data_IF_109231784233
#
_entry.id   IF_109231784233
#
_cell.length_a   1.000
_cell.length_b   1.000
_cell.length_c   1.000
_cell.angle_alpha   90.00
_cell.angle_beta   90.00
_cell.angle_gamma   90.00
#
_symmetry.space_group_name_H-M   'P 1'
#
loop_
_entity.id
_entity.type
_entity.pdbx_description
1 polymer ?
#
# COMPACT_ATOMS: atom_id res chain seq x y z
N UNK A 1 9.47 -53.23 41.86
CA UNK A 1 10.70 -52.47 41.67
C UNK A 1 10.74 -52.51 39.22
N UNK A 2 9.94 -51.45 39.06
CA UNK A 2 10.37 -51.43 38.04
C UNK A 2 10.27 -49.87 37.82
N UNK A 3 11.15 -48.83 37.60
CA UNK A 3 11.34 -47.61 37.20
C UNK A 3 11.49 -47.19 35.82
N UNK A 4 10.69 -46.86 35.24
CA UNK A 4 10.44 -46.60 33.54
C UNK A 4 10.77 -45.13 33.75
N UNK A 5 12.07 -44.52 33.28
CA UNK A 5 12.54 -43.18 32.91
C UNK A 5 12.10 -43.16 31.84
N UNK A 6 11.05 -41.63 31.84
CA UNK A 6 11.11 -41.06 30.61
C UNK A 6 12.21 -39.97 30.09
N UNK A 7 12.78 -40.01 29.15
CA UNK A 7 13.75 -39.56 28.55
C UNK A 7 13.18 -38.09 27.77
N UNK A 8 12.87 -37.12 28.02
CA UNK A 8 12.52 -35.74 27.28
C UNK A 8 13.51 -35.10 26.61
N UNK A 9 13.04 -35.47 25.35
CA UNK A 9 14.55 -34.66 24.48
C UNK A 9 13.87 -33.52 24.33
N UNK A 10 14.53 -32.12 24.98
CA UNK A 10 13.73 -30.52 25.02
C UNK A 10 14.68 -30.15 23.40
N UNK A 11 13.58 -30.12 22.34
CA UNK A 11 14.28 -29.60 21.30
C UNK A 11 14.31 -27.95 21.10
N UNK A 12 15.82 -27.38 21.92
CA UNK A 12 16.30 -25.95 21.84
C UNK A 12 15.32 -25.57 19.97
N UNK A 13 15.19 -24.65 19.89
CA UNK A 13 14.64 -23.92 19.12
C UNK A 13 15.55 -22.65 19.09
N UNK A 14 16.03 -22.90 17.90
CA UNK A 14 17.00 -21.55 17.76
C UNK A 14 16.35 -20.67 16.76
N UNK A 15 16.47 -19.43 17.49
CA UNK A 15 15.58 -18.56 16.65
C UNK A 15 16.79 -17.91 15.68
N UNK A 16 16.64 -17.70 14.37
CA UNK A 16 17.45 -17.10 13.58
C UNK A 16 17.32 -15.39 13.50
N UNK A 17 18.50 -14.65 14.29
CA UNK A 17 18.71 -13.52 14.45
C UNK A 17 18.80 -13.26 12.82
N UNK A 18 17.55 -12.63 11.73
CA UNK A 18 18.06 -11.68 10.72
C UNK A 18 19.03 -10.51 10.75
N UNK A 19 20.08 -10.92 10.89
CA UNK A 19 20.88 -9.49 11.02
C UNK A 19 19.94 -8.17 9.72
N UNK A 20 19.31 -7.55 10.04
CA UNK A 20 18.51 -6.16 9.06
C UNK A 20 19.70 -5.35 8.79
N UNK A 21 20.32 -5.72 7.39
CA UNK A 21 20.75 -4.12 6.91
C UNK A 21 20.05 -3.40 6.52
N UNK A 22 20.36 -1.75 7.07
CA UNK A 22 19.82 -0.75 6.19
C UNK A 22 20.19 -0.58 5.24
N UNK A 23 19.03 -0.67 3.85
CA UNK A 23 20.39 0.13 2.81
C UNK A 23 20.88 1.30 2.90
N UNK A 24 21.87 2.15 2.22
CA UNK A 24 22.54 2.91 2.12
C UNK A 24 21.92 4.01 1.65
N UNK A 25 21.59 5.42 2.03
CA UNK A 25 20.79 6.32 1.54
C UNK A 25 21.30 6.78 0.02
N UNK A 26 21.84 5.81 -0.58
CA UNK A 26 21.74 5.70 -2.03
C UNK A 26 20.82 5.89 -2.88
N UNK A 27 20.31 6.66 -3.33
CA UNK A 27 18.84 5.70 -4.87
C UNK A 27 19.50 4.65 -5.48
N UNK A 28 18.68 4.02 -5.40
CA UNK A 28 18.75 3.11 -6.35
C UNK A 28 19.08 3.35 -7.75
N UNK A 29 19.62 3.14 -8.81
CA UNK A 29 19.32 3.74 -10.44
C UNK A 29 18.20 3.93 -10.89
N UNK A 30 16.84 2.88 -10.31
CA UNK A 30 15.78 2.96 -10.81
C UNK A 30 15.14 4.11 -10.34
N UNK A 31 15.29 4.70 -8.76
CA UNK A 31 14.58 5.61 -8.31
C UNK A 31 15.51 6.90 -8.10
N UNK A 32 16.29 7.10 -8.81
CA UNK A 32 17.18 8.35 -8.97
C UNK A 32 16.68 9.64 -10.25
N UNK A 33 16.61 10.22 -9.49
CA UNK A 33 15.92 11.28 -10.12
C UNK A 33 17.01 11.86 -10.95
N UNK A 34 18.29 11.46 -10.59
CA UNK A 34 19.65 11.78 -12.21
C UNK A 34 19.47 11.00 -12.99
N UNK A 35 18.89 9.91 -13.18
CA UNK A 35 18.86 9.01 -14.52
C UNK A 35 17.67 9.63 -14.97
N UNK A 36 18.34 10.29 -16.59
CA UNK A 36 17.07 10.91 -17.87
C UNK A 36 16.46 9.22 -18.61
N UNK A 37 17.08 8.23 -18.45
CA UNK A 37 16.88 7.17 -19.13
C UNK A 37 15.99 6.46 -18.39
N UNK A 38 15.27 6.77 -18.05
CA UNK A 38 14.10 6.00 -16.85
C UNK A 38 13.33 5.11 -17.53
N UNK A 39 13.33 4.39 -16.64
CA UNK A 39 12.16 2.84 -16.65
C UNK A 39 10.95 3.17 -16.47
N UNK A 40 9.91 3.19 -17.93
CA UNK A 40 8.60 3.79 -17.60
C UNK A 40 7.57 2.83 -17.07
N UNK A 41 8.17 1.42 -16.88
CA UNK A 41 7.66 0.06 -16.31
C UNK A 41 7.96 0.60 -14.67
N UNK A 42 8.15 0.84 -14.40
CA UNK A 42 8.47 1.56 -12.67
C UNK A 42 8.11 2.81 -12.01
N UNK A 43 6.90 2.15 -11.20
CA UNK A 43 6.66 3.75 -10.36
C UNK A 43 7.93 4.86 -9.94
N UNK A 44 8.05 5.78 -9.80
CA UNK A 44 8.96 6.90 -8.91
C UNK A 44 8.10 8.37 -8.99
N UNK A 45 8.44 9.48 -8.65
CA UNK A 45 8.16 10.72 -8.25
C UNK A 45 7.64 11.43 -9.26
N UNK A 46 8.02 10.80 -10.96
CA UNK A 46 6.99 11.93 -11.98
C UNK A 46 5.83 11.16 -12.88
N UNK A 47 5.70 10.22 -12.34
CA UNK A 47 4.18 9.38 -12.49
C UNK A 47 3.66 10.52 -12.27
N UNK A 48 3.05 11.73 -12.85
CA UNK A 48 1.87 12.82 -12.88
C UNK A 48 1.15 12.16 -13.56
N UNK A 49 -0.17 12.35 -12.98
CA UNK A 49 -1.85 12.56 -13.63
C UNK A 49 -1.55 10.65 -14.04
N UNK A 50 -0.90 9.70 -13.22
CA UNK A 50 -1.08 8.32 -12.95
C UNK A 50 -2.26 7.37 -13.33
N UNK A 51 -2.56 6.85 -13.87
CA UNK A 51 -3.95 5.89 -14.31
C UNK A 51 -4.08 4.98 -12.99
N UNK A 52 -5.68 4.68 -13.04
CA UNK A 52 -5.77 3.83 -11.81
C UNK A 52 -5.34 2.33 -12.35
N UNK A 53 -5.38 2.06 -13.58
CA UNK A 53 -4.64 1.08 -13.78
C UNK A 53 -3.03 0.88 -13.70
N UNK A 54 -2.47 1.39 -14.10
CA UNK A 54 -1.03 1.93 -13.46
C UNK A 54 -0.85 1.35 -12.26
N UNK A 55 -1.35 2.40 -11.80
CA UNK A 55 -1.37 2.48 -9.80
C UNK A 55 -1.52 0.82 -9.23
N UNK A 56 -3.29 0.41 -10.25
CA UNK A 56 -3.47 -0.99 -9.56
C UNK A 56 -2.03 -1.97 -10.04
N UNK A 57 -1.03 -2.07 -11.31
CA UNK A 57 -0.43 -3.16 -11.75
C UNK A 57 0.53 -2.73 -10.60
N UNK A 58 0.80 -1.82 -9.99
CA UNK A 58 2.14 -1.66 -9.07
C UNK A 58 1.95 -2.32 -7.51
N UNK A 59 0.77 -1.97 -7.32
CA UNK A 59 -0.03 -2.05 -5.83
C UNK A 59 -0.48 -3.77 -5.93
N UNK A 60 -0.81 -4.04 -7.04
CA UNK A 60 -0.87 -5.55 -7.04
C UNK A 60 0.48 -6.71 -7.43
N UNK A 61 1.39 -5.68 -7.44
CA UNK A 61 2.88 -6.38 -7.94
C UNK A 61 3.09 -7.90 -7.22
N UNK A 62 2.99 -8.82 -7.21
CA UNK A 62 3.10 -9.72 -7.03
C UNK A 62 5.01 -10.08 -6.72
N UNK A 63 5.74 -9.80 -7.57
CA UNK A 63 7.33 -9.88 -7.51
C UNK A 63 8.10 -9.03 -7.20
N UNK A 64 7.30 -7.35 -7.33
CA UNK A 64 8.19 -6.24 -7.25
C UNK A 64 7.57 -5.62 -6.20
N UNK A 65 7.83 -5.32 -4.82
CA UNK A 65 7.94 -5.34 -3.28
C UNK A 65 7.54 -3.75 -3.78
N UNK A 66 8.87 -3.02 -3.59
CA UNK A 66 9.23 -1.93 -4.02
C UNK A 66 8.09 -0.79 -4.94
N UNK A 67 7.63 -1.82 -5.63
CA UNK A 67 6.74 -0.91 -6.55
C UNK A 67 5.28 -0.67 -5.30
N UNK A 68 5.00 -1.94 -5.26
CA UNK A 68 3.75 -2.56 -3.77
C UNK A 68 3.67 -1.00 -2.54
N UNK A 69 5.49 -1.23 -1.90
CA UNK A 69 5.45 -0.14 -0.98
C UNK A 69 5.26 1.50 -1.59
N UNK A 70 5.89 2.04 -2.75
CA UNK A 70 5.30 3.26 -3.81
C UNK A 70 4.29 3.14 -3.79
N UNK A 71 3.46 2.85 -4.77
CA UNK A 71 1.79 2.58 -4.36
C UNK A 71 1.31 3.01 -3.53
N UNK A 72 1.52 1.81 -2.37
CA UNK A 72 1.16 2.38 -0.87
C UNK A 72 1.75 3.43 -0.55
N UNK A 73 2.69 4.33 -0.39
CA UNK A 73 2.99 5.80 -0.33
C UNK A 73 2.27 6.48 -1.21
N UNK A 74 1.90 6.67 -2.39
CA UNK A 74 0.78 7.07 -3.05
C UNK A 74 -0.45 7.22 -2.77
N UNK A 75 -0.93 5.96 -2.00
CA UNK A 75 -2.00 5.82 -1.69
C UNK A 75 -2.23 6.49 -0.29
N UNK A 76 -1.53 6.60 0.48
CA UNK A 76 -0.80 7.67 1.74
C UNK A 76 -1.45 9.28 1.42
N UNK A 77 -0.60 9.55 0.69
CA UNK A 77 -0.27 10.67 0.20
C UNK A 77 -2.03 11.03 -0.68
N UNK A 78 -2.81 10.91 -1.06
CA UNK A 78 -3.84 10.89 -1.56
C UNK A 78 -5.17 10.89 -0.50
N UNK A 79 -4.93 9.94 0.74
CA UNK A 79 -5.85 9.71 1.75
C UNK A 79 -5.67 10.75 2.58
N UNK A 80 -4.24 11.16 2.84
CA UNK A 80 -3.59 12.34 3.91
C UNK A 80 -4.13 13.78 2.97
N UNK A 81 -4.02 14.11 1.82
CA UNK A 81 -4.29 15.08 0.99
C UNK A 81 -6.22 15.49 1.43
N UNK A 82 -7.06 14.57 1.14
CA UNK A 82 -8.62 14.44 1.00
C UNK A 82 -9.13 13.74 2.36
N UNK A 83 -8.49 13.64 3.63
CA UNK A 83 -8.80 13.43 4.52
C UNK A 83 -9.65 14.55 5.50
N UNK A 84 -11.04 14.54 5.99
CA UNK A 84 -11.35 15.62 6.76
C UNK A 84 -12.31 16.62 5.39
N UNK A 85 -12.32 16.75 4.66
CA UNK A 85 -12.78 17.15 3.67
C UNK A 85 -13.58 16.68 2.72
N UNK A 86 -13.39 15.51 1.39
CA UNK A 86 -14.07 14.51 0.95
C UNK A 86 -14.41 13.68 1.50
N UNK A 87 -13.82 12.95 2.35
CA UNK A 87 -13.90 11.45 3.79
C UNK A 87 -13.42 11.86 4.58
N UNK A 88 -14.04 11.06 5.30
CA UNK A 88 -13.63 11.54 6.94
C UNK A 88 -13.49 10.21 7.25
N UNK A 89 -12.68 9.79 7.97
CA UNK A 89 -12.17 7.79 8.46
C UNK A 89 -10.75 7.95 9.58
N UNK A 90 -10.12 8.67 9.09
CA UNK A 90 -8.93 8.05 10.39
C UNK A 90 -8.78 7.76 11.54
N UNK A 91 -10.20 8.59 12.54
CA UNK A 91 -10.87 7.93 13.80
C UNK A 91 -11.76 6.90 13.61
N UNK A 92 -12.10 6.40 12.46
CA UNK A 92 -13.30 5.47 12.07
C UNK A 92 -13.00 4.51 11.54
N UNK A 93 -12.00 4.14 10.94
CA UNK A 93 -11.30 3.40 9.51
C UNK A 93 -10.20 2.85 9.67
N UNK A 94 -9.83 1.60 10.12
CA UNK A 94 -8.78 1.16 10.08
C UNK A 94 -7.69 0.75 8.90
N UNK A 95 -6.31 1.35 9.09
CA UNK A 95 -5.45 1.51 7.81
C UNK A 95 -5.82 0.13 7.06
N UNK A 96 -6.19 -1.05 7.71
CA UNK A 96 -6.16 -2.37 7.05
C UNK A 96 -7.70 -2.55 6.28
N UNK A 97 -9.03 -1.98 6.76
CA UNK A 97 -9.69 -1.86 6.39
C UNK A 97 -10.21 -0.74 4.98
N UNK A 98 -9.55 -0.23 5.13
CA UNK A 98 -9.42 1.30 4.37
C UNK A 98 -8.42 0.42 2.92
N UNK A 99 -7.36 -0.38 3.24
CA UNK A 99 -6.43 -1.09 2.05
C UNK A 99 -7.60 -2.45 1.18
N UNK A 100 -8.45 -3.15 2.47
CA UNK A 100 -9.32 -3.83 1.69
C UNK A 100 -9.99 -3.53 0.69
N UNK A 101 -11.02 -2.38 1.62
CA UNK A 101 -11.97 -1.89 0.43
C UNK A 101 -11.48 -1.42 -0.89
N UNK A 102 -10.49 -0.40 -1.32
CA UNK A 102 -9.98 0.17 -1.90
C UNK A 102 -9.69 -1.09 -2.95
N UNK A 103 -8.73 -2.04 -2.72
CA UNK A 103 -8.61 -3.49 -2.86
C UNK A 103 -9.74 -3.99 -4.03
N UNK A 104 -11.28 -3.90 -3.44
CA UNK A 104 -11.92 -4.39 -4.09
C UNK A 104 -12.68 -3.63 -5.10
N UNK A 105 -12.19 -2.23 -5.21
CA UNK A 105 -12.69 -1.16 -5.94
C UNK A 105 -11.45 -1.06 -7.17
N UNK A 106 -10.45 -1.49 -6.79
CA UNK A 106 -9.27 -1.91 -7.65
C UNK A 106 -9.58 -3.20 -8.76
N UNK A 107 -9.30 -3.86 -7.72
CA UNK A 107 -9.80 -5.35 -8.80
C UNK A 107 -10.89 -5.15 -9.63
N UNK A 108 -11.74 -4.57 -9.48
CA UNK A 108 -13.03 -4.59 -10.17
C UNK A 108 -13.15 -3.22 -11.32
N UNK A 109 -12.20 -2.34 -11.30
CA UNK A 109 -12.52 -0.98 -12.42
C UNK A 109 -12.77 -1.98 -13.92
N UNK A 110 -13.94 -1.06 -14.85
CA UNK A 110 -14.39 -1.10 -16.04
C UNK A 110 -12.98 -0.19 -16.83
N UNK A 111 -12.77 -0.66 -17.84
CA UNK A 111 -11.83 -0.30 -18.97
C UNK A 111 -11.95 1.37 -19.24
N UNK A 112 -13.06 1.66 -18.56
CA UNK A 112 -13.45 3.18 -18.64
C UNK A 112 -12.49 4.16 -17.10
N UNK A 113 -12.87 3.36 -16.22
CA UNK A 113 -12.29 3.54 -14.92
C UNK A 113 -10.70 3.26 -14.65
N UNK A 114 -10.36 2.72 -15.53
CA UNK A 114 -8.64 1.94 -15.58
C UNK A 114 -7.80 3.17 -16.03
N UNK A 115 -8.30 3.80 -17.33
CA UNK A 115 -7.62 4.87 -18.07
C UNK A 115 -7.62 6.43 -16.92
N UNK A 116 -8.99 6.22 -15.92
CA UNK A 116 -8.91 7.53 -15.34
C UNK A 116 -7.96 7.63 -14.77
N UNK A 117 -7.53 9.04 -13.73
CA UNK A 117 -6.26 9.03 -12.93
C UNK A 117 -6.68 8.25 -11.22
N UNK A 118 -5.59 7.61 -11.02
CA UNK A 118 -5.71 6.78 -9.68
C UNK A 118 -6.24 7.68 -8.52
N UNK A 119 -5.62 8.74 -8.53
CA UNK A 119 -5.98 9.65 -7.85
C UNK A 119 -7.74 10.11 -7.58
N UNK A 120 -8.56 9.97 -8.46
CA UNK A 120 -10.05 10.53 -8.36
C UNK A 120 -10.69 9.08 -8.52
N UNK A 121 -10.19 7.81 -8.58
CA UNK A 121 -10.64 6.61 -8.29
C UNK A 121 -10.41 6.26 -6.40
N UNK A 122 -9.28 6.72 -6.00
CA UNK A 122 -8.86 6.74 -4.48
C UNK A 122 -9.84 7.62 -3.69
N UNK A 123 -10.25 8.42 -4.09
CA UNK A 123 -10.82 9.89 -3.54
C UNK A 123 -12.28 9.56 -3.70
N UNK A 124 -12.80 9.14 -4.61
CA UNK A 124 -14.65 8.84 -5.19
C UNK A 124 -14.67 7.77 -4.09
N UNK A 125 -13.91 6.65 -4.17
CA UNK A 125 -14.07 5.07 -3.12
C UNK A 125 -14.04 5.18 -1.67
N UNK A 126 -13.21 6.32 -1.17
CA UNK A 126 -13.18 6.89 0.47
C UNK A 126 -14.16 7.66 0.37
N UNK A 127 -14.70 8.64 -0.44
CA UNK A 127 -15.85 9.24 0.20
C UNK A 127 -17.43 8.46 0.19
N UNK A 128 -16.99 7.41 -0.59
CA UNK A 128 -17.96 6.26 -0.50
C UNK A 128 -18.00 5.75 0.64
N UNK A 129 -17.03 5.16 1.08
CA UNK A 129 -16.66 4.44 2.25
C UNK A 129 -16.68 4.46 3.66
N UNK A 130 -16.59 6.05 3.38
CA UNK A 130 -16.10 7.20 4.75
C UNK A 130 -16.42 8.04 4.46
N UNK A 131 -18.07 8.48 4.05
CA UNK A 131 -18.65 9.93 3.93
C UNK A 131 -18.24 10.72 5.57
N UNK A 132 -17.89 12.18 5.03
CA UNK A 132 -18.02 13.38 6.09
C UNK A 132 -19.65 13.40 6.32
N UNK A 133 -19.98 13.53 8.01
CA UNK A 133 -21.40 13.69 8.37
C UNK A 133 -21.22 15.49 7.79
N UNK A 134 -21.92 15.84 6.96
CA UNK A 134 -22.79 17.32 7.30
C UNK A 134 -22.39 17.45 8.56
N UNK A 135 -22.18 18.69 8.89
CA UNK A 135 -22.54 19.56 10.17
C UNK A 135 -23.76 19.45 9.83
N UNK A 136 -25.04 18.86 10.85
CA UNK A 136 -26.36 18.98 10.90
C UNK A 136 -25.76 20.36 11.60
N UNK A 137 -26.42 21.66 11.49
CA UNK A 137 -26.74 22.71 12.30
C UNK A 137 -27.50 23.20 12.54
N UNK A 138 -27.58 22.91 14.02
CA UNK A 138 -28.48 22.92 15.29
C UNK A 138 -28.72 24.06 15.27
#
# INVERSE_FOLDING_TARGET
MIASGLLMFSMLSAAETRTYQYPQANALPEDSTTNLLRDPALLNGYNVNMSAKRFADAWFSKTNERERIKADMYLLGVADATEGSVWCGYNRLLPSSMHENLYAYFENLSAVKENQRASKIIIDALAELAPCKGTVKK
#
